data_IF_705918867438
#
_entry.id   IF_705918867438
#
_cell.length_a   1.000
_cell.length_b   1.000
_cell.length_c   1.000
_cell.angle_alpha   90.00
_cell.angle_beta   90.00
_cell.angle_gamma   90.00
#
_symmetry.space_group_name_H-M   'P 1'
#
loop_
_entity.id
_entity.type
_entity.pdbx_description
1 polymer ?
#
# COMPACT_ATOMS: atom_id res chain seq x y z
N UNK A 1 -14.58 -1.38 -9.89
CA UNK A 1 -14.02 -1.61 -8.81
C UNK A 1 -15.15 -2.86 -7.83
N UNK A 2 -16.41 -2.66 -7.65
CA UNK A 2 -16.55 -3.72 -7.12
C UNK A 2 -16.51 -5.23 -7.80
N UNK A 3 -16.99 -5.16 -9.09
CA UNK A 3 -16.64 -6.28 -10.08
C UNK A 3 -15.37 -7.21 -9.90
N UNK A 4 -14.36 -5.99 -9.23
CA UNK A 4 -12.91 -7.14 -8.91
C UNK A 4 -13.21 -7.83 -7.58
N UNK A 5 -13.87 -7.44 -6.69
CA UNK A 5 -14.05 -8.05 -5.39
C UNK A 5 -15.25 -9.43 -5.79
N UNK A 6 -16.08 -8.87 -6.35
CA UNK A 6 -16.92 -10.26 -6.96
C UNK A 6 -16.61 -11.37 -8.22
N UNK A 7 -15.64 -11.02 -8.49
CA UNK A 7 -14.92 -11.64 -9.95
C UNK A 7 -13.69 -12.47 -9.14
N UNK A 8 -13.07 -12.21 -8.07
CA UNK A 8 -12.07 -13.13 -7.30
C UNK A 8 -12.75 -14.11 -7.06
N UNK A 9 -11.86 -15.36 -7.10
CA UNK A 9 -12.80 -16.85 -6.44
C UNK A 9 -12.52 -16.58 -5.01
N UNK A 10 -12.81 -17.68 -4.18
CA UNK A 10 -12.81 -17.78 -2.96
C UNK A 10 -11.48 -17.81 -2.09
N UNK A 11 -10.56 -18.79 -3.18
CA UNK A 11 -9.22 -19.75 -3.25
C UNK A 11 -8.31 -18.45 -2.69
N UNK A 12 -8.87 -16.90 -3.41
CA UNK A 12 -8.10 -15.82 -2.88
C UNK A 12 -8.49 -14.66 -2.42
N UNK A 13 -10.15 -14.68 -1.98
CA UNK A 13 -10.30 -13.91 -1.46
C UNK A 13 -11.12 -14.64 -0.16
N UNK A 14 -10.64 -15.05 1.10
CA UNK A 14 -11.44 -15.70 1.94
C UNK A 14 -12.83 -15.37 2.72
N UNK A 15 -13.31 -14.16 1.91
CA UNK A 15 -14.70 -14.22 2.60
C UNK A 15 -15.58 -14.58 1.46
N UNK A 16 -17.12 -15.32 1.84
CA UNK A 16 -17.80 -15.69 0.85
C UNK A 16 -18.17 -14.91 0.40
N UNK A 17 -18.89 -14.96 -1.23
CA UNK A 17 -19.52 -14.54 -2.59
C UNK A 17 -20.42 -13.17 -1.86
N UNK A 18 -21.50 -13.91 -1.00
CA UNK A 18 -22.54 -13.53 -0.69
C UNK A 18 -21.94 -12.53 0.29
N UNK A 19 -21.36 -12.58 1.74
CA UNK A 19 -20.76 -11.44 2.60
C UNK A 19 -19.70 -10.35 2.13
N UNK A 20 -19.24 -10.28 0.79
CA UNK A 20 -18.86 -9.74 -0.09
C UNK A 20 -19.34 -8.54 -0.74
N UNK A 21 -20.69 -9.25 -1.17
CA UNK A 21 -22.02 -8.11 -1.81
C UNK A 21 -22.44 -7.30 -0.70
N UNK A 22 -22.62 -7.84 0.57
CA UNK A 22 -22.79 -6.99 2.12
C UNK A 22 -22.17 -6.04 1.91
N UNK A 23 -20.67 -6.47 2.45
CA UNK A 23 -19.52 -5.44 2.47
C UNK A 23 -19.85 -4.45 1.78
N UNK A 24 -19.95 -4.27 0.31
CA UNK A 24 -19.84 -3.73 -0.54
C UNK A 24 -20.84 -2.65 -0.41
N UNK A 25 -21.89 -2.77 -0.21
CA UNK A 25 -23.21 -1.53 0.30
C UNK A 25 -22.87 -1.09 1.50
N UNK A 26 -21.73 -1.30 2.18
CA UNK A 26 -20.93 -0.19 3.16
C UNK A 26 -19.85 0.40 3.09
N UNK A 27 -19.43 -0.24 2.02
CA UNK A 27 -17.90 0.60 1.77
C UNK A 27 -17.68 1.69 1.42
N UNK A 28 -16.66 2.43 1.33
CA UNK A 28 -16.08 4.00 1.55
C UNK A 28 -15.66 3.90 -0.03
N UNK A 29 -16.09 5.04 -1.10
CA UNK A 29 -15.59 4.82 -2.01
C UNK A 29 -14.28 6.20 -2.47
N UNK A 30 -13.63 6.24 -3.01
CA UNK A 30 -12.64 7.68 -3.20
C UNK A 30 -12.17 7.49 -4.21
N UNK A 31 -12.14 8.66 -5.19
CA UNK A 31 -11.15 8.81 -6.18
C UNK A 31 -10.34 9.79 -6.27
N UNK A 32 -9.10 9.24 -6.79
CA UNK A 32 -7.96 10.12 -6.64
C UNK A 32 -7.54 10.13 -7.77
N UNK A 33 -6.27 10.99 -8.28
CA UNK A 33 -5.55 11.10 -9.24
C UNK A 33 -4.72 10.26 -9.57
N UNK A 34 -4.60 9.43 -10.79
CA UNK A 34 -4.14 8.13 -11.31
C UNK A 34 -2.88 8.76 -12.59
N UNK A 35 -1.96 8.18 -13.24
CA UNK A 35 -0.98 8.11 -14.28
C UNK A 35 -1.97 7.61 -15.40
N UNK A 36 -3.37 7.72 -15.74
CA UNK A 36 -4.12 7.24 -17.16
C UNK A 36 -4.85 8.41 -16.66
N UNK A 37 -5.94 8.43 -18.33
CA UNK A 37 -7.00 9.55 -18.68
C UNK A 37 -7.78 9.51 -17.80
N UNK A 38 -8.30 8.06 -17.09
CA UNK A 38 -9.23 8.67 -16.05
C UNK A 38 -8.39 8.61 -14.43
N UNK A 39 -8.99 9.16 -13.22
CA UNK A 39 -8.77 8.79 -11.76
C UNK A 39 -8.99 7.56 -11.58
N UNK A 40 -7.83 7.78 -10.78
CA UNK A 40 -7.87 5.94 -9.97
C UNK A 40 -9.20 5.98 -8.73
N UNK A 41 -9.42 4.51 -8.33
CA UNK A 41 -10.53 4.50 -7.52
C UNK A 41 -10.11 3.75 -6.56
N UNK A 42 -10.27 4.07 -5.17
CA UNK A 42 -10.16 3.09 -3.88
C UNK A 42 -11.58 2.76 -3.41
N UNK A 43 -11.13 1.37 -3.44
CA UNK A 43 -13.13 0.97 -2.04
C UNK A 43 -12.29 0.13 -1.19
N UNK A 44 -12.67 0.56 -0.16
CA UNK A 44 -12.15 0.26 1.31
C UNK A 44 -13.89 -0.88 2.20
N UNK A 45 -13.66 -1.53 2.34
CA UNK A 45 -14.57 -2.33 3.67
C UNK A 45 -13.71 -2.93 4.84
N UNK A 46 -14.43 -3.00 5.74
CA UNK A 46 -13.28 -3.74 6.94
C UNK A 46 -12.71 -5.00 6.48
N UNK A 47 -12.95 -5.62 5.92
CA UNK A 47 -12.43 -7.25 5.19
C UNK A 47 -11.13 -6.76 4.12
N UNK A 48 -11.15 -6.02 3.41
CA UNK A 48 -10.83 -6.24 1.80
C UNK A 48 -10.69 -4.44 1.35
N UNK A 49 -9.53 -4.51 0.63
CA UNK A 49 -9.57 -2.83 0.40
C UNK A 49 -9.47 -3.36 -1.48
N UNK A 50 -9.53 -2.61 -2.39
CA UNK A 50 -8.78 -2.84 -3.46
C UNK A 50 -8.88 -0.82 -4.18
N UNK A 51 -7.64 -0.90 -4.68
CA UNK A 51 -7.17 0.43 -5.57
C UNK A 51 -7.26 0.09 -6.92
N UNK A 52 -7.36 1.18 -7.86
CA UNK A 52 -7.41 0.50 -9.30
C UNK A 52 -5.69 1.57 -9.48
N UNK A 53 -5.02 1.50 -10.30
CA UNK A 53 -3.63 2.38 -10.64
C UNK A 53 -3.87 1.93 -12.24
N UNK A 54 -4.58 3.04 -12.87
CA UNK A 54 -4.24 4.05 -14.46
C UNK A 54 -3.41 3.58 -14.91
N UNK A 55 -3.17 3.46 -16.33
CA UNK A 55 -2.63 3.41 -17.07
C UNK A 55 -2.44 4.63 -18.26
N UNK A 56 -1.32 5.24 -18.85
CA UNK A 56 -2.12 5.97 -20.26
C UNK A 56 -2.72 5.06 -21.14
N UNK A 57 -1.97 3.55 -21.63
CA UNK A 57 -2.70 2.29 -22.32
C UNK A 57 -3.50 1.89 -20.98
N UNK A 58 -4.79 2.16 -21.15
CA UNK A 58 -5.58 1.39 -20.33
C UNK A 58 -5.68 -0.24 -20.25
N UNK A 59 -4.76 -0.75 -21.12
CA UNK A 59 -4.45 -2.65 -20.97
C UNK A 59 -3.47 -2.29 -20.28
N UNK A 60 -3.11 -1.31 -19.38
CA UNK A 60 -1.80 -1.88 -18.31
C UNK A 60 -2.84 -1.16 -16.95
N UNK A 61 -4.12 -1.32 -16.91
CA UNK A 61 -4.62 -0.63 -15.48
C UNK A 61 -4.60 -2.01 -14.55
N UNK A 62 -4.15 -1.89 -13.23
CA UNK A 62 -4.19 -3.13 -12.30
C UNK A 62 -4.82 -2.74 -11.45
N UNK A 63 -5.18 -3.31 -10.84
CA UNK A 63 -6.33 -3.32 -9.19
C UNK A 63 -5.63 -4.20 -8.08
N UNK A 64 -4.88 -3.10 -7.47
CA UNK A 64 -4.21 -3.60 -6.23
C UNK A 64 -5.70 -4.52 -4.86
N UNK A 65 -5.80 -5.38 -4.98
CA UNK A 65 -6.33 -6.10 -3.67
C UNK A 65 -5.65 -6.57 -2.49
N UNK A 66 -5.95 -5.66 -1.15
CA UNK A 66 -5.32 -5.99 0.23
C UNK A 66 -6.96 -7.38 0.68
N UNK A 67 -6.01 -7.67 1.75
CA UNK A 67 -7.21 -8.90 2.61
C UNK A 67 -7.31 -10.54 1.67
N UNK A 68 -6.79 -10.21 0.12
CA UNK A 68 -6.50 -11.65 -0.05
C UNK A 68 -5.59 -12.78 1.00
N UNK A 69 -6.15 -13.77 0.21
CA UNK A 69 -5.24 -15.16 1.14
C UNK A 69 -3.71 -15.11 1.31
N UNK A 70 -2.68 -15.05 1.77
CA UNK A 70 -1.26 -15.09 1.65
C UNK A 70 -0.81 -16.39 0.70
N UNK A 71 -0.05 -16.76 -0.68
CA UNK A 71 0.28 -17.51 -1.22
C UNK A 71 1.72 -16.69 -1.51
N UNK A 72 2.58 -17.06 -2.00
CA UNK A 72 3.66 -17.11 -2.59
C UNK A 72 3.62 -15.95 -3.81
N UNK A 73 2.61 -15.50 -4.41
CA UNK A 73 2.63 -14.22 -5.43
C UNK A 73 1.97 -13.26 -4.50
N UNK A 74 1.18 -12.90 -3.11
CA UNK A 74 0.67 -12.02 -2.37
C UNK A 74 2.13 -11.48 -1.39
N UNK A 75 2.33 -9.59 -1.67
CA UNK A 75 2.67 -8.94 -0.79
C UNK A 75 2.40 -8.85 0.87
N UNK A 76 2.98 -8.79 2.13
CA UNK A 76 2.38 -8.48 3.22
C UNK A 76 1.31 -9.35 3.64
N UNK A 77 2.40 -10.55 3.84
CA UNK A 77 1.82 -11.40 4.40
C UNK A 77 1.48 -11.82 6.30
N UNK A 78 1.69 -10.68 6.58
CA UNK A 78 2.40 -10.84 8.25
C UNK A 78 0.99 -11.86 9.07
N UNK A 79 -0.12 -11.46 8.45
CA UNK A 79 -1.43 -11.76 9.31
C UNK A 79 -2.09 -12.99 8.57
N UNK A 80 -1.60 -13.99 7.65
CA UNK A 80 -2.26 -15.10 6.07
C UNK A 80 -3.18 -13.63 5.49
N UNK A 81 -3.18 -12.77 5.66
CA UNK A 81 -4.07 -11.96 4.35
C UNK A 81 -2.78 -10.70 3.87
N UNK A 82 -2.93 -11.01 2.33
CA UNK A 82 -1.66 -10.17 1.97
C UNK A 82 -2.19 -9.26 0.72
N UNK A 83 -1.80 -8.87 -0.38
CA UNK A 83 -1.82 -7.70 -1.02
C UNK A 83 -1.33 -8.56 -2.29
N UNK A 84 -2.67 -8.53 -3.66
CA UNK A 84 -2.47 -9.06 -4.83
C UNK A 84 -2.59 -7.82 -5.70
N UNK A 85 -2.02 -8.22 -6.88
CA UNK A 85 -2.00 -6.98 -7.96
C UNK A 85 -3.24 -8.07 -9.23
N UNK A 86 -4.01 -7.20 -9.53
CA UNK A 86 -5.12 -7.96 -11.03
C UNK A 86 -5.38 -7.34 -12.03
N UNK A 87 -5.63 -7.83 -13.08
CA UNK A 87 -5.95 -6.92 -14.37
C UNK A 87 -6.99 -7.70 -14.85
N UNK A 88 -7.93 -6.80 -15.54
CA UNK A 88 -9.00 -7.48 -16.23
C UNK A 88 -8.20 -7.53 -17.86
N UNK A 89 -8.31 -8.76 -18.93
CA UNK A 89 -7.69 -8.97 -20.47
C UNK A 89 -8.97 -8.23 -20.86
N UNK A 90 -8.83 -8.42 -22.26
CA UNK A 90 -10.20 -7.86 -23.10
C UNK A 90 -11.52 -8.39 -22.81
N UNK A 91 -11.45 -9.90 -22.52
CA UNK A 91 -12.81 -11.03 -22.81
C UNK A 91 -13.48 -10.75 -21.12
N UNK A 92 -12.77 -9.47 -20.71
CA UNK A 92 -13.61 -9.41 -19.31
C UNK A 92 -13.11 -10.53 -18.21
N UNK A 93 -12.12 -10.94 -18.10
CA UNK A 93 -11.61 -12.47 -17.22
C UNK A 93 -10.61 -11.42 -16.35
N UNK A 94 -10.80 -11.29 -15.18
CA UNK A 94 -9.91 -10.92 -13.99
C UNK A 94 -8.92 -12.15 -13.83
N UNK A 95 -7.34 -11.80 -14.26
CA UNK A 95 -6.07 -11.88 -13.91
C UNK A 95 -5.28 -11.62 -13.03
N UNK A 96 -4.44 -12.81 -12.20
CA UNK A 96 -3.52 -12.51 -10.96
C UNK A 96 -2.08 -12.04 -12.19
N UNK A 97 -2.10 -10.55 -11.76
CA UNK A 97 -0.49 -9.79 -12.30
C UNK A 97 0.80 -9.89 -11.23
N UNK A 98 0.53 -10.63 -10.11
CA UNK A 98 1.19 -9.70 -9.47
C UNK A 98 2.81 -10.03 -9.43
N UNK A 99 2.86 -11.35 -10.05
CA UNK A 99 4.33 -11.91 -10.51
C UNK A 99 5.12 -10.56 -11.75
N UNK A 100 4.12 -10.08 -12.37
CA UNK A 100 4.69 -9.21 -13.72
C UNK A 100 4.54 -7.70 -13.23
N UNK A 101 4.05 -7.05 -11.96
CA UNK A 101 3.88 -5.66 -10.98
C UNK A 101 3.79 -5.54 -10.31
N UNK A 102 4.55 -6.31 -9.41
CA UNK A 102 4.88 -6.23 -7.77
C UNK A 102 6.13 -6.84 -7.57
N UNK A 103 7.32 -5.70 -7.23
CA UNK A 103 8.71 -6.26 -7.33
C UNK A 103 8.59 -7.53 -5.61
N UNK A 104 9.67 -7.85 -5.45
CA UNK A 104 9.76 -8.49 -4.29
C UNK A 104 9.27 -7.50 -2.82
N UNK A 105 8.82 -7.95 -2.05
CA UNK A 105 8.77 -7.72 -1.13
C UNK A 105 10.49 -6.83 -0.57
N UNK A 106 11.22 -6.11 0.04
CA UNK A 106 12.11 -5.57 0.53
C UNK A 106 12.38 -6.90 1.81
N UNK A 107 13.84 -7.50 1.61
CA UNK A 107 14.05 -8.25 2.67
C UNK A 107 15.69 -7.47 3.49
N UNK A 108 14.84 -7.88 4.90
CA UNK A 108 15.95 -7.18 5.79
C UNK A 108 17.32 -8.74 5.71
N UNK A 109 18.89 -7.95 5.60
CA UNK A 109 19.80 -8.77 5.97
C UNK A 109 19.38 -9.67 7.15
N UNK A 110 20.32 -10.79 7.76
CA UNK A 110 20.54 -11.04 8.72
C UNK A 110 20.82 -9.76 9.69
N UNK A 111 22.04 -9.00 9.56
CA UNK A 111 22.41 -8.38 10.69
C UNK A 111 21.70 -6.90 11.24
N UNK A 112 20.65 -6.59 9.86
CA UNK A 112 19.28 -5.63 10.31
C UNK A 112 18.63 -6.48 11.21
N UNK A 113 18.12 -7.48 11.02
CA UNK A 113 17.30 -8.42 11.97
C UNK A 113 17.93 -8.74 13.17
N UNK A 114 19.29 -8.91 13.29
CA UNK A 114 19.59 -9.28 14.39
C UNK A 114 19.76 -7.59 15.50
N UNK A 115 19.67 -6.34 14.24
CA UNK A 115 19.99 -4.91 15.01
C UNK A 115 18.20 -4.94 15.44
N UNK A 116 17.40 -5.11 14.80
CA UNK A 116 15.94 -4.70 15.32
C UNK A 116 14.93 -5.49 15.88
N UNK A 117 15.53 -6.70 16.10
CA UNK A 117 14.72 -7.84 17.11
C UNK A 117 14.76 -6.87 18.36
N UNK A 118 15.46 -6.51 19.04
CA UNK A 118 15.22 -5.75 20.50
C UNK A 118 14.60 -4.93 20.72
N UNK A 119 13.97 -4.40 19.25
CA UNK A 119 13.70 -2.59 19.35
C UNK A 119 12.17 -2.69 18.54
N UNK A 120 11.71 -3.85 18.12
CA UNK A 120 10.80 -4.49 16.62
C UNK A 120 10.73 -5.60 16.43
N UNK A 121 9.54 -6.07 15.54
CA UNK A 121 9.60 -7.26 15.00
C UNK A 121 9.79 -7.15 13.61
N UNK A 122 10.75 -7.65 13.00
CA UNK A 122 11.88 -7.00 12.10
C UNK A 122 11.11 -7.36 10.70
N UNK A 123 9.75 -7.17 10.32
CA UNK A 123 9.57 -7.58 9.46
C UNK A 123 8.56 -6.75 8.65
N UNK A 124 8.79 -6.09 7.51
CA UNK A 124 8.34 -4.98 6.96
C UNK A 124 6.97 -5.21 6.63
N UNK A 125 5.86 -4.52 6.54
CA UNK A 125 4.58 -4.30 6.30
C UNK A 125 4.45 -3.07 5.55
N UNK A 126 2.97 -3.04 4.63
CA UNK A 126 2.71 -1.95 3.49
C UNK A 126 1.92 -0.86 4.70
N UNK A 127 2.05 0.39 4.61
CA UNK A 127 1.76 1.65 4.94
C UNK A 127 0.69 2.12 3.91
N UNK A 128 -0.31 1.73 4.08
CA UNK A 128 -1.55 1.93 3.08
C UNK A 128 -2.48 3.39 3.03
N UNK A 129 -2.11 4.09 4.44
CA UNK A 129 -2.29 5.01 5.15
C UNK A 129 -2.65 6.34 3.91
N UNK A 130 -2.09 6.23 2.68
CA UNK A 130 -2.03 7.61 1.89
C UNK A 130 -3.04 6.52 0.71
N UNK A 131 -3.28 5.59 0.67
CA UNK A 131 -3.64 4.92 -0.70
C UNK A 131 -5.04 5.27 -1.42
N UNK A 132 -5.68 6.32 -0.89
CA UNK A 132 -6.82 7.23 -1.61
C UNK A 132 -6.67 8.33 -1.72
N UNK A 133 -5.12 8.62 -1.33
CA UNK A 133 -4.38 10.11 -2.25
C UNK A 133 -3.62 10.18 -3.49
N UNK A 134 -2.54 8.65 -2.87
CA UNK A 134 -1.66 8.99 -4.30
C UNK A 134 -1.40 7.50 -4.85
N UNK A 135 -1.06 6.85 -5.72
CA UNK A 135 -0.64 5.80 -6.33
C UNK A 135 0.34 5.40 -5.16
N UNK A 136 1.12 5.80 -4.18
CA UNK A 136 2.33 5.14 -3.57
C UNK A 136 2.09 4.25 -2.31
N UNK A 137 2.32 3.57 -2.13
CA UNK A 137 2.53 3.09 -0.82
C UNK A 137 4.34 3.10 0.13
N UNK A 138 4.09 2.64 0.89
CA UNK A 138 5.25 2.54 1.67
C UNK A 138 5.71 1.24 2.62
N UNK A 139 6.68 0.44 2.34
CA UNK A 139 7.11 -0.39 3.34
C UNK A 139 7.95 -0.11 4.47
N UNK A 140 7.36 -0.51 5.74
CA UNK A 140 7.87 0.12 7.32
C UNK A 140 8.07 -1.24 8.32
N UNK A 141 8.73 -0.78 9.08
CA UNK A 141 8.55 -1.46 9.99
C UNK A 141 8.26 -0.90 11.40
N UNK A 142 8.06 -1.23 12.37
CA UNK A 142 7.10 -0.18 13.19
C UNK A 142 7.74 -1.04 15.11
N UNK A 143 8.34 -0.03 15.26
CA UNK A 143 9.27 -0.07 16.32
C UNK A 143 8.09 0.07 17.48
N UNK A 144 9.01 -0.84 18.88
CA UNK A 144 8.52 -0.13 19.64
C UNK A 144 8.63 1.28 20.70
N UNK A 145 7.08 1.92 20.41
CA UNK A 145 7.52 3.20 20.71
C UNK A 145 7.85 3.77 22.24
N UNK A 146 7.92 2.83 22.70
CA UNK A 146 8.65 3.08 24.40
C UNK A 146 9.81 3.22 24.37
N UNK A 147 10.48 2.69 23.41
CA UNK A 147 12.32 2.31 22.79
C UNK A 147 12.36 2.66 21.03
N UNK A 148 11.98 4.35 21.20
CA UNK A 148 12.20 4.37 19.64
C UNK A 148 13.63 4.52 19.04
N UNK A 149 13.97 4.05 18.09
CA UNK A 149 15.05 3.99 17.30
C UNK A 149 15.48 5.65 16.75
N UNK A 150 15.08 6.36 17.43
CA UNK A 150 15.15 7.63 16.87
C UNK A 150 16.82 8.10 15.54
N UNK A 151 17.83 7.59 16.59
CA UNK A 151 19.17 7.54 16.16
C UNK A 151 19.51 6.84 14.67
N UNK A 152 18.41 6.42 14.05
CA UNK A 152 18.66 5.03 12.93
C UNK A 152 18.41 6.05 11.90
N UNK A 153 19.19 5.72 10.39
CA UNK A 153 18.79 6.06 9.40
C UNK A 153 17.52 5.99 8.52
N UNK A 154 16.97 4.93 8.92
CA UNK A 154 16.11 4.67 8.33
C UNK A 154 14.59 5.62 9.42
N UNK A 155 14.67 5.83 10.24
CA UNK A 155 13.88 6.03 11.12
C UNK A 155 13.37 7.80 10.31
N UNK A 156 12.10 7.69 10.84
CA UNK A 156 11.04 8.76 9.58
C UNK A 156 10.19 9.77 10.63
N UNK A 157 9.38 9.17 11.22
CA UNK A 157 8.33 9.90 12.24
C UNK A 157 8.10 9.85 13.63
N UNK A 158 7.08 10.38 14.70
CA UNK A 158 7.03 10.22 15.42
C UNK A 158 6.32 8.74 16.22
N UNK A 159 5.95 8.38 15.35
CA UNK A 159 5.86 6.77 16.01
C UNK A 159 6.19 5.31 15.45
N UNK A 160 7.47 5.96 15.80
CA UNK A 160 9.02 4.63 15.79
C UNK A 160 8.75 3.91 14.57
N UNK A 161 8.39 4.35 13.45
CA UNK A 161 8.31 3.80 11.84
C UNK A 161 9.67 3.86 11.77
N UNK A 162 10.38 3.02 10.88
CA UNK A 162 11.33 2.83 10.33
C UNK A 162 11.13 2.98 8.91
N UNK A 163 11.15 3.44 7.65
CA UNK A 163 11.05 3.25 6.18
C UNK A 163 12.48 2.18 5.94
N UNK A 164 11.87 1.53 4.79
CA UNK A 164 12.23 0.38 4.29
C UNK A 164 12.13 0.75 2.56
N UNK A 165 11.09 1.41 1.95
CA UNK A 165 11.38 1.91 0.58
C UNK A 165 9.69 2.07 0.39
N UNK A 166 9.12 3.21 -0.60
CA UNK A 166 8.69 3.57 -1.31
C UNK A 166 7.79 2.16 -2.48
N UNK A 167 6.78 1.55 -2.57
CA UNK A 167 6.28 0.85 -3.44
C UNK A 167 5.25 2.22 -4.32
N UNK A 168 6.22 2.44 -6.03
CA UNK A 168 5.71 3.69 -6.74
C UNK A 168 5.10 2.91 -8.09
N UNK A 169 3.77 3.29 -8.37
CA UNK A 169 3.42 2.90 -9.75
C UNK A 169 4.01 3.83 -10.93
N UNK A 170 4.17 3.32 -11.66
CA UNK A 170 5.21 3.73 -13.19
C UNK A 170 4.40 4.30 -14.26
N UNK A 171 2.96 3.69 -14.20
CA UNK A 171 2.16 3.10 -15.22
C UNK A 171 2.32 2.03 -16.23
N UNK A 172 2.74 1.05 -15.45
CA UNK A 172 3.21 -0.02 -15.82
C UNK A 172 3.24 -1.38 -14.86
N UNK A 173 4.35 -1.02 -13.89
CA UNK A 173 4.59 -1.70 -12.84
C UNK A 173 4.81 -0.85 -11.93
N UNK A 174 4.77 -1.56 -10.30
CA UNK A 174 5.51 -1.26 -9.47
C UNK A 174 6.96 -1.23 -9.08
N UNK A 175 7.78 -0.02 -9.01
CA UNK A 175 8.75 -0.22 -8.56
C UNK A 175 9.15 0.31 -7.32
N UNK A 176 10.55 -0.21 -6.69
CA UNK A 176 10.71 0.26 -5.20
C UNK A 176 11.77 0.99 -5.28
N UNK A 177 11.90 2.36 -4.80
CA UNK A 177 12.29 3.52 -4.70
C UNK A 177 12.29 3.80 -3.33
N UNK A 178 13.90 4.37 -3.01
CA UNK A 178 13.90 4.79 -1.64
C UNK A 178 13.55 5.95 -1.19
N UNK A 179 13.51 7.27 -2.30
CA UNK A 179 12.69 8.14 -2.18
C UNK A 179 11.16 8.76 -2.99
N UNK A 180 10.77 9.79 -2.69
CA UNK A 180 10.18 9.86 -3.54
C UNK A 180 9.47 11.81 -3.28
N UNK A 181 8.75 12.36 -4.42
CA UNK A 181 8.77 14.04 -4.33
C UNK A 181 7.41 14.02 -3.37
N UNK A 182 7.36 15.31 -3.04
CA UNK A 182 6.25 15.35 -2.38
C UNK A 182 4.63 15.72 -2.37
N UNK A 183 4.59 15.60 -4.04
CA UNK A 183 3.16 15.41 -4.98
C UNK A 183 3.11 13.92 -5.29
N UNK A 184 3.73 13.31 -4.81
CA UNK A 184 3.94 11.84 -4.84
C UNK A 184 3.56 10.98 -3.36
N UNK A 185 3.88 11.98 -1.92
CA UNK A 185 4.08 11.60 -0.61
C UNK A 185 3.22 12.75 -0.22
N UNK A 186 1.97 13.52 -0.44
CA UNK A 186 1.74 14.88 0.64
C UNK A 186 1.29 14.50 1.82
N UNK A 187 1.73 15.58 2.39
CA UNK A 187 1.32 15.73 4.02
C UNK A 187 -0.34 15.09 4.34
N UNK A 188 -0.50 14.98 5.25
CA UNK A 188 -1.92 14.83 5.86
C UNK A 188 -2.58 15.41 5.74
N UNK A 189 -3.76 15.91 5.90
CA UNK A 189 -4.55 17.12 6.66
C UNK A 189 -4.27 17.87 7.51
N UNK A 190 -3.41 18.83 7.91
CA UNK A 190 -3.64 19.55 9.15
C UNK A 190 -4.57 19.79 9.78
N UNK A 191 -4.64 19.63 11.42
CA UNK A 191 -5.68 20.65 11.93
C UNK A 191 -5.92 21.99 11.28
N UNK A 192 -7.35 22.46 11.54
CA UNK A 192 -7.69 24.10 11.22
C UNK A 192 -6.73 24.77 12.12
N UNK A 193 -5.95 25.38 11.52
CA UNK A 193 -4.96 27.18 11.45
C UNK A 193 -3.74 25.83 12.34
N UNK A 194 -3.46 24.63 12.02
CA UNK A 194 -2.35 23.99 11.62
C UNK A 194 -1.59 24.58 10.61
N UNK A 195 0.07 24.65 10.62
CA UNK A 195 0.52 24.81 9.52
C UNK A 195 0.92 23.44 8.48
N UNK A 196 1.02 23.79 7.21
CA UNK A 196 0.82 22.19 6.40
C UNK A 196 2.03 21.42 7.34
N UNK A 197 1.81 19.87 7.13
CA UNK A 197 2.56 18.77 7.40
C UNK A 197 2.92 18.89 8.97
N UNK A 198 1.64 19.65 9.25
CA UNK A 198 2.73 19.75 11.42
C UNK A 198 1.98 18.29 12.02
N UNK A 199 1.61 17.32 11.35
CA UNK A 199 1.09 16.26 11.89
C UNK A 199 2.06 15.67 12.78
N UNK A 200 1.99 14.48 13.35
CA UNK A 200 3.01 13.53 14.32
C UNK A 200 3.28 12.37 13.52
N UNK A 201 2.96 12.39 12.52
CA UNK A 201 3.13 11.57 11.25
C UNK A 201 3.52 12.28 10.20
N UNK A 202 3.95 13.66 9.89
CA UNK A 202 4.56 14.52 8.74
C UNK A 202 5.58 15.59 9.26
N UNK A 203 5.35 15.66 10.74
CA UNK A 203 5.86 16.92 11.37
C UNK A 203 7.44 17.09 11.27
N UNK A 204 8.17 16.15 11.19
CA UNK A 204 9.75 15.82 11.12
C UNK A 204 10.25 15.79 10.05
N UNK A 205 9.66 16.22 9.38
CA UNK A 205 9.94 16.47 8.05
C UNK A 205 10.82 15.15 7.53
N UNK A 206 9.91 13.88 6.86
CA UNK A 206 10.68 12.67 6.26
C UNK A 206 11.46 12.81 5.61
N UNK A 207 12.68 12.36 6.11
CA UNK A 207 14.21 12.40 4.79
C UNK A 207 14.02 11.81 3.41
N UNK A 208 12.86 10.72 3.41
CA UNK A 208 12.68 9.97 2.29
C UNK A 208 11.93 10.54 1.39
N UNK A 209 11.35 11.57 1.80
CA UNK A 209 10.29 12.78 0.81
C UNK A 209 10.89 14.03 1.00
N UNK A 210 11.50 14.00 -1.07
CA UNK A 210 11.88 15.10 -1.15
C UNK A 210 10.65 16.41 -1.38
N UNK A 211 11.37 17.89 -1.10
CA UNK A 211 10.62 19.12 -1.84
C UNK A 211 9.76 18.66 -2.43
#
# INVERSE_FOLDING_TARGET
MAEVILSLPSSDLGVATEARGEALKHAAYVASPGLGARADFMLAADAFWVRSFESRDSRHTVYLVGGVRCTERALDCKNSRGVRAFRYEEKGQLLDVSGEVLPPAPALSEDEVRHYQAYAEPIPFLDVSRLWQVPVLRWVIESDPDAPLAGDPRYYNDWAYLHVGFLVWTGQRFELMDKVDRARWPCRPAAAGGAACSGPLDNRGDRFVTP
#
